data_IF_627734649252
#
_entry.id   IF_627734649252
#
_cell.length_a   1.000
_cell.length_b   1.000
_cell.length_c   1.000
_cell.angle_alpha   90.00
_cell.angle_beta   90.00
_cell.angle_gamma   90.00
#
_symmetry.space_group_name_H-M   'P 1'
#
loop_
_entity.id
_entity.type
_entity.pdbx_description
1 polymer ?
#
# COMPACT_ATOMS: atom_id res chain seq x y z
N UNK A 1 -25.05 24.36 -11.42
CA UNK A 1 -24.97 24.68 -12.93
C UNK A 1 -23.96 23.46 -13.67
N UNK A 2 -24.49 22.99 -14.09
CA UNK A 2 -23.93 22.14 -15.07
C UNK A 2 -22.55 22.92 -16.32
N UNK A 3 -21.49 22.27 -15.61
CA UNK A 3 -20.39 22.70 -16.61
C UNK A 3 -20.86 21.44 -17.22
N UNK A 4 -20.24 21.67 -19.31
CA UNK A 4 -20.38 20.87 -20.38
C UNK A 4 -18.74 20.74 -20.04
N UNK A 5 -18.44 19.06 -19.56
CA UNK A 5 -17.33 18.98 -19.50
C UNK A 5 -16.82 18.56 -20.89
N UNK A 6 -15.67 18.79 -21.38
CA UNK A 6 -14.89 18.29 -22.58
C UNK A 6 -14.28 17.01 -22.20
N UNK A 7 -13.60 15.95 -23.55
CA UNK A 7 -13.13 14.83 -23.09
C UNK A 7 -12.20 14.81 -22.03
N UNK A 8 -11.68 15.85 -21.93
CA UNK A 8 -10.13 16.24 -21.04
C UNK A 8 -10.47 16.12 -19.42
N UNK A 9 -11.91 17.23 -19.54
CA UNK A 9 -12.28 17.33 -18.48
C UNK A 9 -12.92 16.08 -17.71
N UNK A 10 -13.04 14.83 -18.02
CA UNK A 10 -13.44 14.08 -17.75
C UNK A 10 -12.63 12.92 -17.25
N UNK A 11 -11.55 13.30 -18.16
CA UNK A 11 -10.65 12.32 -17.76
C UNK A 11 -9.67 12.79 -16.25
N UNK A 12 -9.68 13.84 -16.10
CA UNK A 12 -9.10 14.92 -14.42
C UNK A 12 -10.16 14.44 -13.62
N UNK A 13 -11.21 14.33 -14.14
CA UNK A 13 -12.85 14.25 -12.95
C UNK A 13 -12.58 12.55 -12.65
N UNK A 14 -11.54 11.90 -13.13
CA UNK A 14 -11.44 10.56 -12.38
C UNK A 14 -10.20 9.90 -11.28
N UNK A 15 -9.63 11.10 -11.09
CA UNK A 15 -8.66 11.13 -9.46
C UNK A 15 -9.77 11.52 -8.54
N UNK A 16 -8.75 10.47 -7.39
CA UNK A 16 -9.15 11.04 -6.55
C UNK A 16 -7.72 11.23 -5.41
N UNK A 17 -7.80 12.62 -4.97
CA UNK A 17 -6.49 12.97 -3.89
C UNK A 17 -7.27 12.90 -2.47
N UNK A 18 -7.27 11.51 -1.99
CA UNK A 18 -7.81 12.10 -0.79
C UNK A 18 -7.08 11.77 0.81
N UNK A 19 -7.76 12.49 1.68
CA UNK A 19 -7.17 12.50 2.99
C UNK A 19 -7.00 11.00 3.30
N UNK A 20 -7.42 11.32 5.26
CA UNK A 20 -7.57 10.34 5.68
C UNK A 20 -9.08 10.37 6.89
N UNK A 21 -9.77 9.17 6.85
CA UNK A 21 -11.20 9.27 7.44
C UNK A 21 -11.02 8.63 8.45
N UNK A 22 -12.46 8.63 9.51
CA UNK A 22 -12.45 8.68 10.95
C UNK A 22 -11.72 9.43 12.02
N UNK A 23 -12.58 8.88 13.02
CA UNK A 23 -12.41 9.52 14.49
C UNK A 23 -13.36 8.46 15.32
N UNK A 24 -12.70 8.52 16.58
CA UNK A 24 -13.17 7.45 17.86
C UNK A 24 -14.69 8.03 18.20
N UNK A 25 -15.28 8.96 17.71
CA UNK A 25 -16.44 9.26 17.89
C UNK A 25 -17.60 8.50 17.56
N UNK A 26 -17.04 7.89 15.85
CA UNK A 26 -17.49 6.66 15.23
C UNK A 26 -17.86 5.12 15.22
N UNK A 27 -16.57 5.02 16.11
CA UNK A 27 -16.33 3.74 16.23
C UNK A 27 -17.42 2.48 16.86
N UNK A 28 -17.98 3.60 18.23
CA UNK A 28 -19.71 3.12 18.56
C UNK A 28 -20.36 2.45 16.74
N UNK A 29 -20.32 2.97 16.11
CA UNK A 29 -21.59 2.63 15.25
C UNK A 29 -21.48 1.66 14.17
N UNK A 30 -22.36 0.91 13.75
CA UNK A 30 -22.40 -0.27 12.89
C UNK A 30 -21.38 -0.22 11.72
N UNK A 31 -20.81 -0.77 11.56
CA UNK A 31 -19.89 -1.41 10.94
C UNK A 31 -20.08 -0.16 9.23
N UNK A 32 -21.72 -0.20 8.85
CA UNK A 32 -22.11 0.15 7.60
C UNK A 32 -22.08 1.23 7.34
N UNK A 33 -21.85 1.83 8.72
CA UNK A 33 -22.13 3.07 8.79
C UNK A 33 -20.48 4.13 9.64
N UNK A 34 -20.05 3.73 9.50
CA UNK A 34 -18.75 4.04 9.68
C UNK A 34 -17.70 4.85 8.67
N UNK A 35 -16.84 6.31 8.61
CA UNK A 35 -16.58 6.67 7.64
C UNK A 35 -15.89 5.90 6.73
N UNK A 36 -14.84 4.81 7.40
CA UNK A 36 -14.05 4.20 6.79
C UNK A 36 -14.70 3.16 5.57
N UNK A 37 -15.91 2.86 5.27
CA UNK A 37 -16.93 2.38 4.26
C UNK A 37 -16.50 3.58 3.21
N UNK A 38 -16.46 4.68 3.07
CA UNK A 38 -16.04 5.48 1.98
C UNK A 38 -15.43 5.19 1.43
N UNK A 39 -13.75 4.88 1.83
CA UNK A 39 -12.86 4.49 0.97
C UNK A 39 -12.84 3.00 0.78
N UNK A 40 -13.53 2.39 1.21
CA UNK A 40 -13.57 0.69 0.67
C UNK A 40 -14.59 0.86 -0.39
N UNK A 41 -15.74 1.51 -0.06
CA UNK A 41 -16.45 2.31 -1.51
C UNK A 41 -16.01 2.87 -2.95
N UNK A 42 -14.72 3.59 -2.51
CA UNK A 42 -14.27 3.94 -3.56
C UNK A 42 -13.24 3.49 -4.38
N UNK A 43 -12.52 2.36 -3.42
CA UNK A 43 -12.36 1.31 -4.13
C UNK A 43 -12.88 0.29 -4.66
N UNK A 44 -13.75 -0.33 -4.42
CA UNK A 44 -14.49 -1.01 -4.80
C UNK A 44 -15.22 -0.30 -6.63
N UNK A 45 -16.02 0.52 -6.15
CA UNK A 45 -16.42 0.98 -7.37
C UNK A 45 -15.48 1.48 -8.49
N UNK A 46 -14.57 1.88 -8.28
CA UNK A 46 -13.70 2.02 -9.28
C UNK A 46 -12.41 1.37 -9.56
N UNK A 47 -12.81 -0.20 -8.94
CA UNK A 47 -11.98 -1.44 -9.23
C UNK A 47 -10.38 -1.02 -9.39
N UNK A 48 -10.35 -0.53 -8.08
CA UNK A 48 -8.53 -0.05 -7.80
C UNK A 48 -8.27 -1.55 -7.14
N UNK A 49 -7.89 -1.98 -7.48
CA UNK A 49 -6.90 -3.35 -7.55
C UNK A 49 -5.27 -3.45 -7.07
N UNK A 50 -4.50 -2.33 -7.80
CA UNK A 50 -3.45 -2.65 -7.60
C UNK A 50 -2.98 -1.41 -6.84
N UNK A 51 -2.54 -1.24 -5.58
CA UNK A 51 -1.42 0.10 -4.53
C UNK A 51 -0.24 -0.36 -4.31
N UNK A 52 -0.05 0.69 -4.58
CA UNK A 52 1.41 0.81 -4.70
C UNK A 52 2.08 1.87 -3.51
N UNK A 53 2.66 1.59 -2.52
CA UNK A 53 3.18 1.76 -1.11
C UNK A 53 4.51 2.18 -0.98
N UNK A 54 5.02 2.69 -1.78
CA UNK A 54 6.78 3.08 -1.70
C UNK A 54 7.30 3.26 -0.34
N UNK A 55 8.39 3.14 -0.22
CA UNK A 55 9.07 3.02 1.24
C UNK A 55 10.60 3.69 0.95
N UNK A 56 10.63 4.93 0.76
CA UNK A 56 12.10 5.50 0.77
C UNK A 56 12.59 6.13 1.74
N UNK A 57 13.71 5.72 2.40
CA UNK A 57 14.38 6.18 3.53
C UNK A 57 15.48 7.49 2.95
N UNK A 58 15.00 9.01 3.07
CA UNK A 58 15.75 9.67 2.75
C UNK A 58 17.22 9.62 3.91
N UNK A 59 18.16 10.43 2.94
CA UNK A 59 19.46 10.61 3.99
C UNK A 59 19.51 11.30 4.48
N UNK A 60 18.56 12.49 4.81
CA UNK A 60 18.34 13.58 6.19
C UNK A 60 17.38 12.80 7.25
N UNK A 61 17.30 11.75 6.62
CA UNK A 61 16.12 11.12 7.71
C UNK A 61 16.37 9.72 8.29
N UNK A 62 18.06 9.63 8.02
CA UNK A 62 18.41 8.05 8.08
C UNK A 62 18.06 8.13 10.07
N UNK A 63 18.86 9.19 10.86
CA UNK A 63 18.90 9.01 12.19
C UNK A 63 17.24 9.02 12.94
N UNK A 64 16.38 9.65 12.15
CA UNK A 64 14.94 9.40 12.87
C UNK A 64 14.31 7.92 12.84
N UNK A 65 14.89 7.06 11.92
CA UNK A 65 14.65 5.73 11.40
C UNK A 65 14.70 5.08 13.40
N UNK A 66 13.72 4.19 13.35
CA UNK A 66 14.31 3.17 14.69
C UNK A 66 15.34 2.35 14.48
N UNK A 67 15.78 1.55 13.29
CA UNK A 67 16.71 1.09 13.25
C UNK A 67 18.25 1.42 13.26
N UNK A 68 19.03 0.68 13.32
CA UNK A 68 20.44 1.79 13.04
C UNK A 68 20.63 1.70 11.60
N UNK A 69 21.23 3.28 11.49
CA UNK A 69 21.88 3.56 10.19
C UNK A 69 22.18 2.95 9.19
N UNK A 70 22.72 2.00 9.33
CA UNK A 70 23.64 0.85 8.06
C UNK A 70 22.34 0.29 8.02
N UNK A 71 21.75 0.13 8.22
CA UNK A 71 20.26 -1.19 8.30
C UNK A 71 19.41 -0.77 6.94
N UNK A 72 18.93 1.23 6.85
CA UNK A 72 18.18 1.55 6.36
C UNK A 72 18.81 2.77 5.36
N UNK A 73 19.86 2.86 5.54
CA UNK A 73 20.45 3.78 4.77
C UNK A 73 20.41 3.36 3.17
N UNK A 74 19.90 4.07 2.52
CA UNK A 74 19.44 3.33 0.84
C UNK A 74 18.72 2.91 0.71
N UNK A 75 17.32 2.70 1.60
CA UNK A 75 16.46 1.84 1.52
C UNK A 75 15.30 2.62 0.70
N UNK A 76 15.30 1.55 -0.02
CA UNK A 76 14.27 2.24 -1.39
C UNK A 76 13.70 0.92 -2.37
N UNK A 77 12.17 0.67 -1.31
CA UNK A 77 11.50 -0.31 -2.29
C UNK A 77 10.26 0.46 -2.90
N UNK A 78 9.07 -0.84 -3.07
CA UNK A 78 7.91 -0.27 -3.19
C UNK A 78 7.00 -2.09 -3.07
N UNK A 79 6.21 -1.62 -2.02
CA UNK A 79 4.91 -2.77 -2.20
C UNK A 79 4.06 -2.51 -3.00
N UNK A 80 3.67 -3.92 -3.69
CA UNK A 80 2.60 -3.56 -4.11
C UNK A 80 1.38 -4.71 -4.42
N UNK A 81 0.65 -4.38 -3.66
CA UNK A 81 -0.11 -4.87 -2.87
C UNK A 81 -1.84 -4.68 -3.60
N UNK A 82 -1.86 -6.29 -3.71
CA UNK A 82 -3.65 -6.66 -4.39
C UNK A 82 -4.70 -6.20 -3.33
N UNK A 83 -5.64 -5.27 -3.73
CA UNK A 83 -6.42 -4.18 -2.90
C UNK A 83 -7.82 -5.22 -3.02
N UNK A 84 -8.45 -5.99 -3.97
CA UNK A 84 -9.54 -6.65 -4.45
C UNK A 84 -10.33 -7.76 -3.86
N UNK A 85 -8.80 -8.90 -3.49
CA UNK A 85 -9.43 -10.10 -2.84
C UNK A 85 -9.09 -10.34 -1.36
N UNK A 86 -8.53 -11.28 -1.24
CA UNK A 86 -8.61 -11.60 0.79
C UNK A 86 -9.35 -12.08 1.70
N UNK A 87 -9.34 -11.99 2.55
CA UNK A 87 -10.11 -12.02 3.49
C UNK A 87 -11.04 -10.63 3.91
N UNK A 88 -10.32 -9.28 3.54
CA UNK A 88 -10.87 -8.39 3.29
C UNK A 88 -12.59 -8.69 2.45
N UNK A 89 -12.83 -9.32 1.67
CA UNK A 89 -14.04 -9.26 0.66
C UNK A 89 -14.66 -10.56 0.17
N UNK A 90 -13.66 -11.44 0.83
CA UNK A 90 -13.99 -12.97 0.85
C UNK A 90 -15.32 -13.37 1.74
N UNK A 91 -16.25 -14.20 1.17
CA UNK A 91 -17.72 -14.52 1.71
C UNK A 91 -17.50 -16.40 1.38
N UNK A 92 -18.24 -17.16 2.13
CA UNK A 92 -19.28 -16.51 3.84
C UNK A 92 -18.33 -16.21 4.40
N UNK A 93 -18.51 -15.24 5.66
CA UNK A 93 -17.69 -14.85 6.57
C UNK A 93 -18.73 -14.32 7.35
N UNK A 94 -18.37 -14.10 9.19
CA UNK A 94 -19.23 -13.99 10.17
C UNK A 94 -19.07 -14.75 11.51
N UNK A 95 -19.96 -14.69 11.72
CA UNK A 95 -20.49 -15.58 13.80
C UNK A 95 -21.39 -16.44 13.04
N UNK A 96 -20.93 -18.08 13.67
CA UNK A 96 -22.24 -18.88 13.85
C UNK A 96 -21.97 -20.06 14.92
N UNK A 97 -22.77 -20.78 15.69
CA UNK A 97 -22.39 -22.45 16.20
C UNK A 97 -21.42 -22.90 14.80
N UNK A 98 -20.28 -23.24 15.67
CA UNK A 98 -19.33 -24.81 15.26
C UNK A 98 -20.38 -26.28 14.81
N UNK A 99 -19.99 -26.40 13.84
CA UNK A 99 -21.09 -27.22 13.11
C UNK A 99 -20.72 -28.46 13.61
N UNK A 100 -19.09 -28.45 14.02
CA UNK A 100 -18.40 -29.85 14.20
C UNK A 100 -17.08 -29.36 14.78
N UNK A 101 -16.09 -30.56 15.17
CA UNK A 101 -14.81 -30.75 15.79
C UNK A 101 -15.51 -30.44 17.51
N UNK A 102 -14.07 -30.14 18.14
CA UNK A 102 -13.98 -30.70 19.89
C UNK A 102 -14.63 -29.38 20.33
N UNK A 103 -15.14 -28.30 19.67
CA UNK A 103 -15.99 -26.85 20.13
C UNK A 103 -17.51 -26.96 19.59
N UNK A 104 -17.32 -27.73 18.94
CA UNK A 104 -19.36 -28.05 18.29
C UNK A 104 -20.29 -27.51 19.16
N UNK A 105 -21.15 -26.66 18.81
CA UNK A 105 -22.00 -25.55 18.89
C UNK A 105 -21.27 -24.00 19.97
N UNK A 106 -19.98 -23.91 20.07
CA UNK A 106 -19.61 -22.76 20.64
C UNK A 106 -20.04 -21.91 19.57
N UNK A 107 -20.10 -20.66 19.92
CA UNK A 107 -19.57 -19.58 19.08
C UNK A 107 -18.18 -19.04 18.39
N UNK A 108 -18.44 -19.23 17.33
CA UNK A 108 -17.41 -19.32 16.50
C UNK A 108 -17.02 -18.18 15.19
N UNK A 109 -16.02 -17.35 15.12
CA UNK A 109 -15.88 -16.22 14.04
C UNK A 109 -15.16 -17.04 12.90
N UNK A 110 -15.53 -16.82 11.59
CA UNK A 110 -14.93 -17.18 10.50
C UNK A 110 -14.64 -16.18 8.90
N UNK A 111 -13.78 -16.05 8.72
CA UNK A 111 -13.57 -15.45 7.17
C UNK A 111 -13.09 -16.48 5.94
N UNK A 112 -13.47 -16.06 5.34
CA UNK A 112 -12.69 -16.95 3.81
C UNK A 112 -11.87 -15.54 2.89
N UNK A 113 -10.59 -16.18 2.81
CA UNK A 113 -9.45 -16.05 2.21
C UNK A 113 -9.75 -16.48 0.77
N UNK A 114 -9.57 -15.69 -0.33
CA UNK A 114 -9.69 -16.24 -1.70
C UNK A 114 -9.23 -15.37 -2.16
N UNK A 115 -8.72 -16.13 -3.83
CA UNK A 115 -8.40 -15.21 -4.75
C UNK A 115 -8.77 -16.45 -5.75
N UNK A 116 -8.87 -15.50 -7.43
CA UNK A 116 -9.06 -15.95 -8.87
C UNK A 116 -7.43 -15.82 -9.09
N UNK A 117 -7.08 -16.83 -10.30
CA UNK A 117 -6.20 -16.24 -11.46
C UNK A 117 -6.38 -15.32 -11.92
N UNK A 118 -7.57 -14.63 -12.62
CA UNK A 118 -7.24 -13.03 -13.01
C UNK A 118 -6.72 -12.15 -12.12
N UNK A 119 -7.40 -12.29 -11.22
CA UNK A 119 -6.71 -11.35 -9.88
C UNK A 119 -5.19 -11.09 -9.48
N UNK A 120 -5.02 -12.57 -9.30
CA UNK A 120 -3.21 -12.96 -8.90
C UNK A 120 -2.61 -12.06 -10.62
N UNK A 121 -3.26 -12.68 -11.52
CA UNK A 121 -2.61 -12.29 -12.96
C UNK A 121 -2.46 -10.57 -13.26
N UNK A 122 -3.08 -9.66 -13.25
CA UNK A 122 -3.33 -8.70 -13.38
C UNK A 122 -2.38 -7.99 -12.09
N UNK A 123 -2.27 -8.40 -10.69
CA UNK A 123 -1.02 -7.53 -9.90
C UNK A 123 0.19 -7.91 -10.45
N UNK A 124 0.29 -9.07 -10.67
CA UNK A 124 1.76 -9.67 -10.81
C UNK A 124 1.73 -8.65 -12.46
N UNK A 125 1.46 -8.92 -13.17
CA UNK A 125 1.92 -7.54 -14.51
C UNK A 125 2.33 -6.40 -13.64
N UNK A 126 1.08 -6.02 -13.03
CA UNK A 126 1.70 -4.48 -12.11
C UNK A 126 3.08 -4.38 -11.60
N UNK A 127 3.24 -5.92 -10.52
CA UNK A 127 4.48 -6.01 -9.83
C UNK A 127 5.80 -6.00 -11.04
N UNK A 128 5.82 -6.98 -12.41
CA UNK A 128 6.89 -7.06 -13.09
C UNK A 128 7.06 -5.62 -13.75
N UNK A 129 6.23 -5.12 -14.30
CA UNK A 129 6.05 -3.62 -14.93
C UNK A 129 7.07 -2.65 -13.84
N UNK A 130 6.86 -2.46 -12.36
CA UNK A 130 6.89 -1.55 -11.41
C UNK A 130 8.37 -2.20 -11.91
N UNK A 131 8.89 -3.29 -11.90
CA UNK A 131 10.24 -3.29 -11.09
C UNK A 131 10.91 -3.53 -12.46
N UNK A 132 10.45 -4.03 -13.94
CA UNK A 132 11.75 -3.39 -15.37
C UNK A 132 11.57 -1.53 -15.39
N UNK A 133 10.82 -0.69 -14.21
CA UNK A 133 11.46 0.27 -14.38
C UNK A 133 12.23 1.45 -13.01
N UNK A 134 12.47 -0.24 -12.48
CA UNK A 134 13.12 -0.25 -11.03
C UNK A 134 14.62 -1.26 -11.65
N UNK A 135 15.12 -1.75 -10.03
CA UNK A 135 15.68 -2.53 -10.08
C UNK A 135 16.10 -3.88 -10.61
N UNK A 136 14.94 -4.14 -11.38
CA UNK A 136 14.89 -5.47 -12.08
C UNK A 136 14.50 -6.45 -11.07
N UNK A 137 14.04 -6.35 -10.06
CA UNK A 137 13.64 -7.29 -8.66
C UNK A 137 12.78 -7.55 -8.34
N UNK A 138 12.11 -8.27 -8.25
CA UNK A 138 10.44 -8.63 -7.86
C UNK A 138 10.63 -10.41 -6.37
N UNK A 139 9.91 -9.57 -5.37
CA UNK A 139 10.06 -10.77 -4.59
C UNK A 139 8.82 -11.03 -4.30
N UNK A 140 8.38 -12.20 -4.93
CA UNK A 140 6.54 -12.33 -4.31
C UNK A 140 6.11 -12.33 -2.78
N UNK A 141 5.58 -12.30 -2.10
CA UNK A 141 5.52 -12.18 -0.88
C UNK A 141 4.37 -13.35 -0.40
N UNK A 142 4.31 -14.53 -0.04
CA UNK A 142 3.09 -15.53 0.43
C UNK A 142 3.52 -16.16 1.17
N UNK A 143 2.24 -17.12 1.66
CA UNK A 143 2.39 -18.25 2.39
C UNK A 143 2.15 -19.61 1.94
N UNK A 144 2.69 -20.24 0.79
CA UNK A 144 2.28 -21.65 0.06
C UNK A 144 2.34 -22.77 0.80
N UNK A 145 3.34 -22.92 2.07
CA UNK A 145 3.61 -23.92 2.55
C UNK A 145 1.88 -24.51 3.57
N UNK A 146 1.47 -23.42 3.77
CA UNK A 146 0.20 -23.39 4.59
C UNK A 146 -1.20 -22.83 3.77
N UNK A 147 -1.14 -22.22 2.79
CA UNK A 147 -2.34 -21.46 1.84
C UNK A 147 -2.63 -21.76 0.28
N UNK A 148 -3.94 -22.71 0.45
CA UNK A 148 -4.08 -22.77 -1.19
C UNK A 148 -4.26 -21.95 -1.85
N UNK A 149 -4.21 -20.78 -1.23
CA UNK A 149 -4.54 -19.15 -2.11
C UNK A 149 -3.23 -18.83 -2.57
N UNK A 150 -2.21 -19.10 -2.03
CA UNK A 150 -0.74 -18.40 -2.03
C UNK A 150 -0.06 -19.86 -3.24
N UNK A 151 -0.50 -20.82 -3.13
CA UNK A 151 0.23 -21.91 -3.71
C UNK A 151 -0.29 -21.15 -5.10
N UNK A 152 -1.60 -20.93 -5.23
CA UNK A 152 -2.27 -20.41 -6.86
C UNK A 152 -1.36 -19.17 -6.58
N UNK A 153 -0.92 -18.63 -6.18
CA UNK A 153 -0.19 -17.07 -6.49
C UNK A 153 1.09 -17.14 -6.52
N UNK A 154 1.78 -18.27 -6.23
CA UNK A 154 2.92 -18.63 -6.96
C UNK A 154 3.32 -19.41 -8.00
N UNK A 155 1.66 -19.91 -8.09
CA UNK A 155 2.10 -20.42 -9.66
C UNK A 155 1.86 -19.77 -10.51
N UNK A 156 0.72 -18.65 -10.15
CA UNK A 156 0.62 -17.52 -11.65
C UNK A 156 1.67 -16.77 -12.04
N UNK A 157 2.53 -16.38 -10.40
CA UNK A 157 3.16 -15.25 -10.73
C UNK A 157 4.64 -16.05 -10.99
N UNK A 158 4.72 -17.27 -10.95
CA UNK A 158 6.18 -17.88 -11.80
C UNK A 158 5.33 -17.68 -13.17
N UNK A 159 4.10 -18.08 -13.58
CA UNK A 159 3.75 -18.15 -14.90
C UNK A 159 4.31 -16.58 -15.91
N UNK A 160 3.41 -15.62 -15.03
CA UNK A 160 3.81 -14.50 -15.50
C UNK A 160 4.92 -13.74 -15.64
N UNK A 161 6.02 -14.10 -15.17
CA UNK A 161 7.50 -14.32 -15.03
C UNK A 161 7.98 -14.06 -16.23
N UNK A 162 7.62 -15.42 -17.24
CA UNK A 162 7.91 -15.70 -18.24
C UNK A 162 8.10 -14.90 -19.42
N UNK A 163 7.26 -13.81 -18.72
CA UNK A 163 7.12 -12.53 -20.01
C UNK A 163 8.01 -11.60 -19.80
N UNK A 164 8.23 -11.16 -18.23
CA UNK A 164 9.63 -10.21 -17.66
C UNK A 164 11.11 -10.96 -17.94
N UNK A 165 11.43 -11.00 -18.97
CA UNK A 165 12.80 -12.27 -18.61
C UNK A 165 13.93 -11.27 -17.96
N UNK A 166 13.68 -10.35 -18.26
CA UNK A 166 14.76 -9.32 -17.27
C UNK A 166 14.63 -9.28 -15.74
N UNK A 167 14.00 -9.58 -15.84
CA UNK A 167 13.35 -9.25 -13.80
C UNK A 167 13.75 -10.86 -13.43
N UNK A 168 14.51 -10.35 -11.94
CA UNK A 168 14.69 -11.73 -11.00
C UNK A 168 13.55 -11.83 -10.33
N UNK A 169 13.46 -13.21 -10.20
CA UNK A 169 11.87 -13.01 -9.31
C UNK A 169 12.45 -14.23 -7.91
N UNK A 170 11.83 -13.88 -7.21
CA UNK A 170 12.38 -14.35 -5.64
C UNK A 170 11.28 -14.49 -4.90
N UNK A 171 10.77 -15.79 -4.13
CA UNK A 171 10.05 -16.22 -3.03
C UNK A 171 10.21 -15.72 -1.82
N UNK A 172 9.67 -15.23 -0.63
CA UNK A 172 9.44 -15.23 0.70
C UNK A 172 8.31 -15.67 1.26
N UNK A 173 8.72 -16.46 2.38
CA UNK A 173 7.02 -16.77 3.04
C UNK A 173 7.10 -15.22 4.08
N UNK A 174 6.01 -15.24 4.09
CA UNK A 174 5.47 -13.62 4.82
C UNK A 174 6.13 -12.96 5.93
N UNK A 175 6.01 -14.28 6.83
CA UNK A 175 7.16 -14.26 8.53
C UNK A 175 8.30 -14.23 7.92
N UNK A 176 9.12 -14.54 6.57
CA UNK A 176 10.77 -14.28 6.55
C UNK A 176 10.53 -13.10 5.70
N UNK A 177 9.76 -12.33 5.18
CA UNK A 177 9.38 -11.37 4.38
C UNK A 177 9.72 -9.88 5.71
N UNK A 178 8.54 -10.29 6.57
CA UNK A 178 8.90 -9.49 8.10
C UNK A 178 10.13 -9.64 8.40
N UNK A 179 10.88 -10.68 9.18
CA UNK A 179 12.36 -10.77 9.64
C UNK A 179 12.98 -10.01 8.01
N UNK A 180 13.06 -10.13 7.28
CA UNK A 180 14.12 -9.09 5.93
C UNK A 180 13.76 -7.71 6.00
N UNK A 181 12.68 -7.14 5.89
CA UNK A 181 12.28 -6.19 6.37
C UNK A 181 13.18 -5.16 7.51
N UNK A 182 13.03 -5.57 8.59
CA UNK A 182 14.17 -5.13 9.67
C UNK A 182 15.61 -5.43 9.68
N UNK A 183 15.87 -6.77 9.14
CA UNK A 183 17.24 -6.74 9.15
C UNK A 183 17.78 -6.25 8.10
N UNK A 184 17.51 -6.57 6.63
CA UNK A 184 18.12 -6.21 5.26
C UNK A 184 17.03 -5.28 4.53
N UNK A 185 16.65 -4.47 4.85
CA UNK A 185 15.27 -4.49 3.73
C UNK A 185 15.77 -3.40 2.11
N UNK A 186 16.98 -3.14 2.35
CA UNK A 186 17.91 -2.39 0.98
C UNK A 186 18.13 -3.40 0.25
N UNK A 187 17.71 -4.76 0.35
CA UNK A 187 18.05 -5.82 -0.51
C UNK A 187 16.65 -5.99 -1.53
N UNK A 188 15.31 -5.66 -0.62
CA UNK A 188 14.01 -5.57 -1.66
C UNK A 188 14.08 -4.53 -2.50
N UNK A 189 13.36 -5.30 -3.58
CA UNK A 189 13.28 -3.56 -4.55
C UNK A 189 11.47 -3.57 -4.87
N UNK A 190 10.95 -4.33 -5.43
CA UNK A 190 9.34 -4.61 -5.88
C UNK A 190 9.18 -5.85 -4.94
N UNK A 191 7.92 -5.57 -3.59
CA UNK A 191 7.61 -6.59 -3.03
C UNK A 191 6.39 -6.81 -3.36
N UNK A 192 5.61 -8.08 -3.77
CA UNK A 192 4.54 -8.15 -4.46
C UNK A 192 4.06 -9.46 -4.05
N UNK A 193 2.41 -8.42 -3.23
CA UNK A 193 1.39 -9.86 -2.51
C UNK A 193 0.11 -9.48 -2.38
N UNK A 194 -0.79 -10.33 -1.24
CA UNK A 194 -1.88 -10.63 -1.36
C UNK A 194 -2.27 -9.02 -0.41
N UNK A 195 -3.42 -8.89 0.09
CA UNK A 195 -4.36 -7.42 0.39
C UNK A 195 -4.28 -7.58 2.22
N UNK A 196 -4.09 -8.98 2.41
CA UNK A 196 -3.96 -8.56 4.02
C UNK A 196 -2.50 -8.71 3.92
N UNK A 197 -1.82 -9.38 3.91
CA UNK A 197 0.00 -9.54 3.92
C UNK A 197 0.43 -8.22 3.45
N UNK A 198 -0.01 -7.40 1.92
CA UNK A 198 0.56 -5.87 1.56
C UNK A 198 0.34 -5.35 2.56
N UNK A 199 -0.68 -5.15 3.47
CA UNK A 199 -1.52 -3.95 4.57
C UNK A 199 -0.60 -3.93 5.51
N UNK A 200 -0.53 -5.14 6.69
CA UNK A 200 0.73 -5.31 7.37
C UNK A 200 2.25 -5.03 6.63
N UNK A 201 2.65 -5.71 5.78
CA UNK A 201 4.06 -5.67 5.44
C UNK A 201 4.42 -3.65 4.98
N UNK A 202 3.38 -3.04 4.54
CA UNK A 202 3.38 -1.80 4.40
C UNK A 202 3.27 -1.04 5.47
N UNK A 203 3.07 -0.96 6.60
CA UNK A 203 2.72 -0.63 7.86
C UNK A 203 3.91 -0.39 8.49
N UNK A 204 4.68 -2.06 8.47
CA UNK A 204 5.66 -1.92 8.92
C UNK A 204 7.12 -1.57 8.27
N UNK A 205 7.20 -1.42 6.91
CA UNK A 205 7.79 -0.61 6.30
C UNK A 205 7.86 0.82 5.93
N UNK A 206 6.57 1.40 6.54
CA UNK A 206 6.44 2.68 6.62
C UNK A 206 7.55 3.13 7.88
N UNK A 207 7.19 2.15 9.42
CA UNK A 207 8.58 2.53 10.56
C UNK A 207 9.77 2.32 10.21
N UNK A 208 10.29 1.80 9.13
CA UNK A 208 12.18 2.07 8.59
C UNK A 208 12.22 2.91 8.21
N UNK A 209 11.32 3.89 7.91
CA UNK A 209 12.03 5.21 7.23
C UNK A 209 11.48 6.51 8.55
N UNK A 210 11.13 6.24 9.17
CA UNK A 210 11.19 7.02 10.90
C UNK A 210 9.52 7.24 10.95
N UNK A 211 9.04 7.38 9.97
CA UNK A 211 7.32 7.80 10.91
C UNK A 211 6.34 7.48 9.30
N UNK A 212 5.43 7.26 9.88
CA UNK A 212 3.88 6.50 8.99
C UNK A 212 3.63 7.67 8.16
N UNK A 213 4.12 9.19 8.64
CA UNK A 213 3.52 10.63 8.18
C UNK A 213 4.94 10.42 6.60
N UNK A 214 5.25 9.58 6.78
CA UNK A 214 6.04 9.88 5.19
C UNK A 214 5.66 8.86 4.51
N UNK A 215 4.90 7.69 4.26
CA UNK A 215 4.48 6.95 3.26
C UNK A 215 2.85 7.20 2.75
N UNK A 216 3.36 7.55 1.47
CA UNK A 216 2.59 7.94 0.42
C UNK A 216 2.29 6.22 -0.37
N UNK A 217 0.98 6.38 -1.18
CA UNK A 217 -0.16 5.23 -1.21
C UNK A 217 -0.88 5.79 -2.74
N UNK A 218 -0.54 4.71 -4.00
CA UNK A 218 -1.09 5.36 -5.02
C UNK A 218 -2.23 3.37 -5.14
N UNK A 219 -3.47 3.65 -5.47
CA UNK A 219 -4.61 3.12 -5.49
C UNK A 219 -5.11 3.02 -7.02
N UNK A 220 -4.73 1.59 -8.11
CA UNK A 220 -4.59 2.19 -9.47
C UNK A 220 -6.18 0.75 -9.28
N UNK A 221 -6.24 1.50 -11.21
CA UNK A 221 -7.12 -0.01 -12.30
C UNK A 221 -6.20 -0.23 -13.31
N UNK A 222 -6.73 -0.51 -14.32
CA UNK A 222 -6.49 -1.04 -15.41
C UNK A 222 -6.46 0.46 -16.59
N UNK A 223 -7.33 1.26 -16.16
CA UNK A 223 -8.07 2.25 -17.25
C UNK A 223 -7.40 3.49 -16.46
N UNK A 224 -6.11 3.48 -15.50
CA UNK A 224 -5.44 4.64 -15.06
C UNK A 224 -6.26 5.77 -13.77
N UNK A 225 -7.38 4.77 -13.64
CA UNK A 225 -8.27 5.72 -12.63
C UNK A 225 -7.67 5.31 -11.34
N UNK A 226 -7.41 6.81 -10.18
CA UNK A 226 -6.27 6.20 -9.31
C UNK A 226 -7.13 6.77 -8.03
N UNK A 227 -7.12 6.14 -6.88
CA UNK A 227 -7.04 7.12 -5.87
C UNK A 227 -5.71 6.94 -4.70
N UNK A 228 -4.88 8.96 -4.66
CA UNK A 228 -4.40 8.70 -4.45
C UNK A 228 -4.28 9.23 -2.54
N UNK A 229 -3.51 8.73 -1.70
CA UNK A 229 -3.57 9.05 -0.38
C UNK A 229 -2.86 8.69 0.81
N UNK A 230 -2.59 9.64 1.93
CA UNK A 230 -1.17 9.14 2.80
C UNK A 230 -1.72 7.36 3.52
N UNK A 231 -0.76 6.56 3.23
CA UNK A 231 -1.64 5.32 4.23
C UNK A 231 -1.69 5.37 5.79
N UNK A 232 -1.24 6.50 6.67
CA UNK A 232 -1.99 6.84 7.67
C UNK A 232 -3.00 7.23 7.74
N UNK A 233 -3.60 7.34 8.98
CA UNK A 233 -5.11 7.52 9.57
C UNK A 233 -5.47 8.91 9.83
N UNK A 234 -6.58 9.52 10.16
CA UNK A 234 -6.80 10.67 10.63
C UNK A 234 -6.16 11.59 11.50
N UNK A 235 -5.88 10.55 12.73
CA UNK A 235 -4.89 11.09 13.63
C UNK A 235 -5.51 12.12 14.30
N UNK A 236 -7.31 11.57 15.38
CA UNK A 236 -8.07 13.21 15.53
C UNK A 236 -7.31 13.73 16.82
N UNK A 237 -6.95 12.69 17.86
CA UNK A 237 -6.30 13.17 19.16
C UNK A 237 -5.29 14.36 18.48
N UNK A 238 -4.73 15.12 17.47
CA UNK A 238 -3.73 15.82 17.22
C UNK A 238 -4.53 16.71 16.23
N UNK A 239 -5.77 16.74 15.83
CA UNK A 239 -6.47 17.74 14.81
C UNK A 239 -6.32 19.18 14.92
N UNK A 240 -6.51 19.66 14.48
CA UNK A 240 -6.37 21.71 14.79
C UNK A 240 -4.97 21.81 16.02
N UNK A 241 -3.68 20.88 15.83
CA UNK A 241 -3.36 21.50 16.54
C UNK A 241 -1.81 21.91 15.73
N UNK A 242 -1.80 21.92 14.35
CA UNK A 242 -0.91 22.11 13.20
C UNK A 242 0.40 21.32 13.27
N UNK A 243 0.66 20.14 13.95
CA UNK A 243 1.87 19.56 14.46
C UNK A 243 1.85 18.14 13.26
N UNK A 244 0.75 18.05 12.72
CA UNK A 244 0.59 16.72 11.75
C UNK A 244 1.70 16.92 10.50
N UNK A 245 2.36 15.59 10.18
CA UNK A 245 3.88 15.54 9.15
C UNK A 245 2.70 15.41 7.64
N UNK A 246 3.14 16.69 6.80
CA UNK A 246 2.12 16.62 5.50
C UNK A 246 2.33 16.03 4.38
N UNK A 247 3.46 15.24 4.56
CA UNK A 247 4.73 14.79 3.78
C UNK A 247 3.90 13.93 2.78
N UNK A 248 3.65 13.06 3.63
CA UNK A 248 2.45 11.48 2.87
C UNK A 248 1.51 12.33 1.70
N UNK A 249 0.98 13.35 2.29
CA UNK A 249 -0.17 13.53 1.49
C UNK A 249 0.39 14.47 0.02
N UNK A 250 1.75 14.95 0.53
CA UNK A 250 2.27 15.92 -0.71
C UNK A 250 2.59 14.97 -1.54
N UNK A 251 3.50 13.71 -1.12
CA UNK A 251 4.11 12.88 -2.03
C UNK A 251 2.91 11.50 -2.69
N UNK A 252 1.77 11.59 -2.06
CA UNK A 252 0.48 10.92 -3.07
C UNK A 252 0.11 11.76 -3.53
N UNK A 253 -0.40 13.13 -3.71
CA UNK A 253 0.18 14.56 -4.57
C UNK A 253 0.77 14.27 -6.03
N UNK A 254 2.21 13.83 -5.59
CA UNK A 254 3.04 13.80 -6.66
C UNK A 254 2.94 12.42 -7.56
N UNK A 255 2.82 11.39 -6.93
CA UNK A 255 1.88 10.09 -7.33
C UNK A 255 1.15 10.37 -8.12
N UNK A 256 -0.17 11.14 -7.88
CA UNK A 256 -1.09 11.19 -9.01
C UNK A 256 -0.70 11.74 -10.10
N UNK A 257 -0.02 13.20 -9.71
CA UNK A 257 0.63 13.74 -11.39
C UNK A 257 1.47 13.00 -12.51
N UNK A 258 2.32 12.07 -11.39
CA UNK A 258 3.50 10.85 -12.29
C UNK A 258 2.35 9.79 -12.66
N UNK A 259 1.62 9.17 -12.24
CA UNK A 259 0.56 7.96 -12.55
C UNK A 259 -0.22 7.84 -13.24
N UNK A 260 -1.10 9.32 -12.99
CA UNK A 260 -2.41 9.48 -13.82
C UNK A 260 -2.27 10.64 -14.45
N UNK A 261 -1.32 11.75 -14.33
CA UNK A 261 -1.44 12.52 -15.30
C UNK A 261 -0.21 12.27 -16.34
N UNK A 262 0.71 11.12 -15.87
CA UNK A 262 2.29 10.90 -16.76
C UNK A 262 2.35 12.55 -16.86
N UNK A 263 3.43 13.28 -16.00
CA UNK A 263 3.71 14.54 -15.44
C UNK A 263 4.86 14.47 -14.97
N UNK A 264 6.02 13.45 -15.02
CA UNK A 264 6.93 13.00 -14.59
C UNK A 264 8.06 14.28 -13.79
N UNK A 265 8.21 15.22 -15.10
CA UNK A 265 9.23 16.56 -14.76
C UNK A 265 8.43 17.24 -13.40
N UNK A 266 7.01 17.32 -13.51
CA UNK A 266 6.22 18.10 -12.48
C UNK A 266 6.20 17.10 -10.78
N UNK A 267 6.14 15.91 -11.27
CA UNK A 267 6.07 15.21 -9.75
C UNK A 267 7.92 15.23 -9.47
N UNK A 268 8.71 15.15 -10.25
CA UNK A 268 9.95 15.19 -9.94
C UNK A 268 10.44 16.24 -8.96
N UNK A 269 9.58 17.42 -9.58
CA UNK A 269 9.86 18.87 -9.02
C UNK A 269 9.36 19.52 -7.26
N UNK A 270 8.09 18.36 -6.90
CA UNK A 270 7.75 18.07 -5.45
C UNK A 270 8.59 17.34 -5.25
N UNK A 271 8.97 16.14 -5.02
CA UNK A 271 9.77 15.34 -4.61
C UNK A 271 11.09 16.11 -4.36
N UNK A 272 11.76 16.77 -5.12
CA UNK A 272 13.27 17.99 -4.85
C UNK A 272 12.66 18.77 -4.45
N UNK A 273 11.77 19.05 -3.73
CA UNK A 273 11.37 20.51 -2.89
C UNK A 273 11.10 20.01 -1.98
N UNK A 274 10.08 18.47 -1.32
CA UNK A 274 10.31 17.34 -0.16
C UNK A 274 11.72 17.38 0.61
N UNK A 275 12.74 17.09 -0.73
CA UNK A 275 13.68 16.97 -0.32
C UNK A 275 14.84 17.93 0.47
N UNK A 276 14.61 19.39 -0.54
CA UNK A 276 15.11 20.73 0.07
C UNK A 276 14.78 20.86 1.70
N UNK A 277 13.43 20.73 1.77
CA UNK A 277 13.19 21.27 3.08
C UNK A 277 13.32 20.61 3.78
N UNK A 278 13.79 19.16 3.89
CA UNK A 278 14.40 18.09 4.53
C UNK A 278 15.80 18.17 5.04
N UNK A 279 16.46 18.99 4.22
CA UNK A 279 17.99 19.20 3.83
C UNK A 279 18.38 20.28 4.75
N UNK A 280 16.64 21.54 4.31
CA UNK A 280 17.52 22.46 5.21
C UNK A 280 17.11 22.35 6.57
N UNK A 281 17.04 21.17 7.29
CA UNK A 281 16.50 20.61 8.57
C UNK A 281 15.09 20.98 9.26
N UNK A 282 14.12 21.93 8.43
CA UNK A 282 12.68 21.35 8.89
C UNK A 282 12.16 19.90 9.19
N UNK A 283 11.91 20.07 10.38
CA UNK A 283 11.02 18.75 10.77
C UNK A 283 9.58 19.17 11.77
N UNK A 284 8.99 18.08 11.34
CA UNK A 284 7.84 17.84 12.63
C UNK A 284 8.02 17.06 13.27
N UNK A 285 7.73 16.74 14.23
CA UNK A 285 7.82 16.22 15.65
C UNK A 285 7.72 14.45 15.77
N UNK A 286 7.07 13.84 14.66
CA UNK A 286 7.49 12.37 14.36
C UNK A 286 9.13 12.39 13.41
N UNK A 287 9.12 13.33 13.22
CA UNK A 287 10.73 12.99 12.08
C UNK A 287 11.74 13.77 12.89
N UNK A 288 11.21 14.56 14.16
CA UNK A 288 12.72 15.38 15.00
C UNK A 288 13.27 14.46 15.86
N UNK A 289 14.63 14.10 15.33
CA UNK A 289 15.41 13.60 16.49
C UNK A 289 15.74 15.03 17.51
N UNK A 290 15.52 13.89 18.82
CA UNK A 290 15.43 15.01 19.89
C UNK A 290 16.88 14.83 20.11
#
# INVERSE_FOLDING_TARGET
TLLASSAASDVYKRQVLFGAVGDFKYDTLPRALRPEQAILGLRKNLNLFANLRPAVCYPELVSASTLRPEVVSGLDLVIVRELTGDVYFGTPRGRREAPDGPFKGAEEGFDTMRYSRPEVERIAHVGFRTAMQRRKHLTCVEKSNVLETSQLWREVVTGVSKQYPEVKLDYLYVDNAAMQLVRAPTELDVVLTGNLFGDILSDEAAMLTGSIGMLASASLNEKGTGLFEPSHGSAPDIAGKNIANPIATVESAAMMIRYAFHMDEQADRIEAAIRKVLSDGIRTGDISVS
#
